data_IF_978587648769
#
_entry.id   IF_978587648769
#
_cell.length_a   1.000
_cell.length_b   1.000
_cell.length_c   1.000
_cell.angle_alpha   90.00
_cell.angle_beta   90.00
_cell.angle_gamma   90.00
#
_symmetry.space_group_name_H-M   'P 1'
#
loop_
_entity.id
_entity.type
_entity.pdbx_description
1 polymer ?
#
# COMPACT_ATOMS: atom_id res chain seq x y z
N UNK A 1 -1.42 10.74 25.57
CA UNK A 1 -0.59 10.44 24.72
C UNK A 1 -0.18 11.95 23.41
N UNK A 2 0.82 12.12 22.84
CA UNK A 2 1.40 12.59 22.00
C UNK A 2 0.65 13.11 21.18
N UNK A 3 0.80 14.38 20.33
CA UNK A 3 0.08 14.44 18.83
C UNK A 3 0.79 14.55 17.57
N UNK A 4 0.49 13.05 16.96
CA UNK A 4 1.33 13.32 15.57
C UNK A 4 1.13 14.57 14.47
N UNK A 5 2.15 15.39 14.72
CA UNK A 5 2.47 16.99 14.31
C UNK A 5 2.39 16.93 12.86
N UNK A 6 2.94 15.58 12.09
CA UNK A 6 2.84 15.57 10.49
C UNK A 6 2.44 14.58 9.91
N UNK A 7 0.87 13.97 10.06
CA UNK A 7 0.36 13.00 9.39
C UNK A 7 -0.04 12.82 8.00
N UNK A 8 0.18 14.12 7.31
CA UNK A 8 -0.05 13.89 6.18
C UNK A 8 1.64 14.23 5.18
N UNK A 9 1.84 13.13 4.46
CA UNK A 9 3.22 13.02 4.09
C UNK A 9 3.39 12.67 2.61
N UNK A 10 4.48 13.43 1.59
CA UNK A 10 4.58 12.43 0.41
C UNK A 10 5.03 11.45 0.50
N UNK A 11 5.03 10.01 -0.09
CA UNK A 11 5.22 8.61 0.13
C UNK A 11 7.02 8.87 -1.40
N UNK A 12 8.10 9.09 -0.32
CA UNK A 12 9.21 8.74 -1.31
C UNK A 12 9.40 7.50 -1.91
N UNK A 13 8.72 6.83 -1.27
CA UNK A 13 9.79 5.11 -1.23
C UNK A 13 8.90 4.59 -2.47
N UNK A 14 8.00 5.13 -3.34
CA UNK A 14 7.72 4.71 -4.72
C UNK A 14 7.62 6.10 -4.94
N UNK A 15 8.44 6.53 -6.03
CA UNK A 15 8.55 7.54 -6.68
C UNK A 15 7.69 7.29 -7.93
N UNK A 16 7.30 6.08 -8.47
CA UNK A 16 6.54 5.20 -9.43
C UNK A 16 4.58 5.35 -8.72
N UNK A 17 5.02 5.48 -7.85
CA UNK A 17 3.10 5.43 -6.99
C UNK A 17 2.40 6.22 -7.17
N UNK A 18 1.32 5.91 -8.23
CA UNK A 18 0.22 7.07 -8.53
C UNK A 18 -0.83 7.61 -7.52
N UNK A 19 -0.01 7.39 -6.12
CA UNK A 19 -0.70 7.80 -4.73
C UNK A 19 0.28 8.51 -3.93
N UNK A 20 1.00 9.82 -4.25
CA UNK A 20 1.92 10.50 -3.84
C UNK A 20 1.47 10.77 -2.13
N UNK A 21 -0.08 10.90 -1.77
CA UNK A 21 -0.14 10.96 -0.40
C UNK A 21 -0.23 9.78 0.76
N UNK A 22 0.42 9.74 1.81
CA UNK A 22 -0.40 9.31 2.83
C UNK A 22 -0.28 9.95 3.89
N UNK A 23 -1.90 9.29 5.05
CA UNK A 23 -2.15 9.98 5.91
C UNK A 23 -2.22 8.73 6.98
N UNK A 24 -1.50 9.13 7.94
CA UNK A 24 -1.50 8.10 9.38
C UNK A 24 -2.51 8.57 10.32
N UNK A 25 -3.25 7.51 10.65
CA UNK A 25 -3.97 7.91 11.93
C UNK A 25 -3.13 7.99 13.19
N UNK A 26 -2.29 7.15 13.16
CA UNK A 26 -1.31 6.74 14.74
C UNK A 26 0.10 6.36 13.86
N UNK A 27 0.89 6.97 14.85
CA UNK A 27 2.71 6.83 14.68
C UNK A 27 2.80 4.80 15.36
N UNK A 28 2.50 4.47 15.81
CA UNK A 28 2.95 3.16 16.29
C UNK A 28 2.23 1.73 15.77
N UNK A 29 1.93 1.03 15.39
CA UNK A 29 1.24 -0.10 15.22
C UNK A 29 1.27 -1.15 15.90
N UNK A 30 0.07 -1.97 16.71
CA UNK A 30 -0.28 -2.82 17.48
C UNK A 30 -0.32 -4.04 16.87
N UNK A 31 -0.49 -4.55 15.31
CA UNK A 31 -0.56 -5.65 14.90
C UNK A 31 1.04 -6.54 14.96
N UNK A 32 1.82 -5.99 15.24
CA UNK A 32 3.25 -6.28 15.47
C UNK A 32 3.60 -7.95 14.13
N UNK A 33 3.29 -7.48 12.94
CA UNK A 33 3.24 -8.40 11.82
C UNK A 33 5.11 -8.94 11.66
N UNK A 34 5.84 -9.49 11.54
CA UNK A 34 6.84 -10.62 11.65
C UNK A 34 7.90 -9.80 10.29
N UNK A 35 6.98 -9.66 9.09
CA UNK A 35 7.45 -9.34 8.00
C UNK A 35 7.28 -7.78 7.94
N UNK A 36 6.90 -7.04 8.72
CA UNK A 36 6.54 -5.44 8.23
C UNK A 36 8.08 -4.47 8.94
N UNK A 37 7.91 -3.98 7.66
CA UNK A 37 9.40 -3.11 7.64
C UNK A 37 8.95 -1.85 8.65
N UNK A 38 7.52 -1.25 8.30
CA UNK A 38 7.06 -0.08 9.42
C UNK A 38 7.86 -0.09 11.13
N UNK A 39 8.38 -1.35 11.21
CA UNK A 39 9.00 -1.75 12.62
C UNK A 39 10.28 -1.25 12.72
N UNK A 40 11.13 -1.62 11.60
CA UNK A 40 12.15 -1.11 12.04
C UNK A 40 12.18 0.70 11.54
N UNK A 41 11.05 1.48 11.07
CA UNK A 41 11.35 3.00 11.69
C UNK A 41 10.62 3.13 12.90
N UNK A 42 9.45 2.27 13.69
CA UNK A 42 8.98 3.18 15.15
C UNK A 42 10.15 2.68 15.95
N UNK A 43 11.11 1.47 15.69
CA UNK A 43 12.25 1.37 16.70
C UNK A 43 13.04 2.36 16.82
N UNK A 44 13.92 2.92 15.41
CA UNK A 44 14.66 3.96 15.12
C UNK A 44 14.25 5.38 15.79
N UNK A 45 12.60 5.67 15.81
CA UNK A 45 12.33 6.85 16.07
C UNK A 45 10.88 7.23 17.34
N UNK A 46 11.45 6.03 18.15
CA UNK A 46 10.04 5.53 19.35
C UNK A 46 9.23 4.50 18.49
N UNK A 47 8.59 4.31 19.35
CA UNK A 47 7.92 3.17 19.91
C UNK A 47 6.71 3.86 20.94
N UNK A 48 6.81 5.04 21.18
CA UNK A 48 5.96 5.55 21.82
C UNK A 48 4.49 6.37 20.59
N UNK A 49 3.58 5.85 21.13
CA UNK A 49 2.03 6.20 20.23
C UNK A 49 2.11 7.53 20.38
N UNK A 50 1.88 7.62 19.01
CA UNK A 50 1.58 9.43 18.89
C UNK A 50 0.04 9.12 17.95
N UNK A 51 -0.92 10.56 17.96
CA UNK A 51 -2.61 10.29 17.67
C UNK A 51 -2.68 11.25 16.81
N UNK A 52 -2.38 11.52 15.60
CA UNK A 52 -3.42 12.28 14.92
C UNK A 52 -4.20 12.98 15.26
N UNK A 53 -4.35 14.51 15.38
CA UNK A 53 -5.64 15.17 15.26
C UNK A 53 -6.35 15.89 14.34
N UNK A 54 -7.82 14.93 14.30
CA UNK A 54 -8.62 15.12 12.93
C UNK A 54 -9.12 16.70 13.05
N UNK A 55 -8.88 17.41 13.52
CA UNK A 55 -9.26 19.01 12.92
C UNK A 55 -8.44 19.81 12.39
N UNK A 56 -6.99 19.43 13.08
CA UNK A 56 -5.78 19.82 12.23
C UNK A 56 -5.34 19.23 10.84
N UNK A 57 -5.86 18.49 10.65
CA UNK A 57 -5.69 17.77 9.48
C UNK A 57 -7.24 18.12 8.22
N UNK A 58 -8.16 18.46 9.08
CA UNK A 58 -9.32 19.32 8.46
C UNK A 58 -9.35 20.79 7.97
N UNK A 59 -8.76 21.44 8.88
CA UNK A 59 -8.06 22.53 8.75
C UNK A 59 -6.78 22.63 7.49
N UNK A 60 -5.64 21.94 7.61
CA UNK A 60 -5.14 21.75 6.79
C UNK A 60 -5.24 21.11 4.98
N UNK A 61 -6.02 20.39 4.91
CA UNK A 61 -6.66 20.32 3.70
C UNK A 61 -7.60 21.33 2.90
N UNK A 62 -8.53 21.88 3.82
CA UNK A 62 -9.16 22.90 3.58
C UNK A 62 -8.42 24.22 3.16
N UNK A 63 -7.07 24.44 3.78
CA UNK A 63 -6.11 25.29 3.57
C UNK A 63 -5.57 25.33 2.01
N UNK A 64 -5.55 23.94 2.11
CA UNK A 64 -4.54 23.26 0.60
C UNK A 64 -5.63 23.39 -0.33
N UNK A 65 -6.82 23.54 -0.72
CA UNK A 65 -8.12 23.75 -1.21
C UNK A 65 -8.51 24.75 -2.27
N UNK A 66 -7.81 25.95 -0.65
CA UNK A 66 -7.90 27.02 -1.06
C UNK A 66 -6.87 27.97 -1.77
N UNK A 67 -5.60 27.02 -1.64
CA UNK A 67 -4.18 27.77 -1.97
C UNK A 67 -4.64 27.93 -3.83
N UNK A 68 -4.40 28.99 -3.90
CA UNK A 68 -3.95 29.75 -5.23
C UNK A 68 -2.26 29.67 -5.97
N UNK A 69 -1.41 29.48 -5.27
CA UNK A 69 0.17 28.89 -5.34
C UNK A 69 0.61 28.08 -4.65
N UNK A 70 0.11 26.81 -5.10
CA UNK A 70 1.03 25.86 -4.06
C UNK A 70 2.78 26.26 -4.67
N UNK A 71 3.43 25.91 -3.92
CA UNK A 71 4.91 26.02 -4.23
C UNK A 71 5.85 24.95 -4.01
N UNK A 72 5.14 23.84 -3.31
CA UNK A 72 5.47 23.00 -2.66
C UNK A 72 4.66 21.54 -3.45
N UNK A 73 5.79 20.27 -4.10
CA UNK A 73 5.21 19.00 -4.28
C UNK A 73 3.95 18.71 -3.47
N UNK A 74 3.99 18.72 -1.95
CA UNK A 74 2.93 18.30 -1.43
C UNK A 74 1.66 19.12 -1.30
N UNK A 75 2.32 20.32 -1.77
CA UNK A 75 0.92 21.64 -1.81
C UNK A 75 0.08 21.53 -3.04
N UNK A 76 1.36 21.09 -4.33
CA UNK A 76 0.31 20.87 -5.30
C UNK A 76 -0.45 19.55 -5.49
N UNK A 77 -0.05 18.35 -4.81
CA UNK A 77 -0.67 17.20 -4.69
C UNK A 77 -2.08 17.47 -4.23
N UNK A 78 -1.91 18.28 -2.74
CA UNK A 78 -3.11 18.50 -2.11
C UNK A 78 -3.92 19.16 -2.43
N UNK A 79 -3.45 20.51 -3.67
CA UNK A 79 -4.83 21.15 -4.46
C UNK A 79 -5.23 20.42 -5.30
N UNK A 80 -4.42 19.34 -5.94
CA UNK A 80 -5.09 18.49 -7.23
C UNK A 80 -5.78 17.88 -6.69
N UNK A 81 -6.10 17.61 -4.89
CA UNK A 81 -6.72 16.51 -4.34
C UNK A 81 -6.53 14.97 -4.74
N UNK A 82 -5.28 14.69 -5.18
CA UNK A 82 -4.87 13.41 -5.33
C UNK A 82 -5.03 12.36 -4.63
N UNK A 83 -5.46 11.33 -4.64
CA UNK A 83 -5.49 10.55 -3.72
C UNK A 83 -4.91 9.93 -2.06
N UNK A 84 -5.16 9.91 -1.30
CA UNK A 84 -4.56 9.74 0.05
C UNK A 84 -4.77 8.28 0.61
N UNK A 85 -3.59 7.86 0.55
CA UNK A 85 -3.50 5.95 1.48
C UNK A 85 -3.75 6.30 3.03
N UNK A 86 -4.68 5.87 3.72
CA UNK A 86 -4.79 5.93 5.01
C UNK A 86 -4.29 4.56 5.86
N UNK A 87 -3.17 4.34 6.72
CA UNK A 87 -2.67 3.36 6.73
C UNK A 87 -1.45 2.73 6.09
N UNK A 88 -0.53 3.40 5.62
CA UNK A 88 0.35 2.98 4.85
C UNK A 88 1.66 2.55 6.11
N UNK A 89 2.02 2.92 6.78
CA UNK A 89 3.05 2.96 7.81
C UNK A 89 2.21 2.12 9.02
N UNK A 90 0.68 2.53 9.55
CA UNK A 90 0.30 1.70 10.55
C UNK A 90 -1.19 1.09 10.30
N UNK A 91 -1.34 0.47 10.67
CA UNK A 91 -2.81 -0.24 10.66
C UNK A 91 -3.89 0.91 11.21
N UNK A 92 -5.08 1.45 10.40
CA UNK A 92 -5.14 2.23 10.93
C UNK A 92 -6.61 1.72 11.74
N UNK A 93 -6.87 0.69 11.71
CA UNK A 93 -8.24 -0.45 12.51
C UNK A 93 -7.67 -0.95 13.53
N UNK A 94 -6.38 -0.67 14.16
CA UNK A 94 -5.64 -1.24 14.99
C UNK A 94 -6.55 -1.33 16.05
N UNK A 95 -6.64 -1.91 17.68
CA UNK A 95 -7.52 -2.19 18.76
C UNK A 95 -7.40 -0.50 19.51
N UNK A 96 -6.53 0.28 19.51
CA UNK A 96 -6.55 1.80 19.84
C UNK A 96 -7.86 2.54 18.85
N UNK A 97 -8.00 2.00 17.85
CA UNK A 97 -8.87 2.76 17.12
C UNK A 97 -10.83 2.72 17.53
N UNK A 98 -10.16 1.78 18.27
CA UNK A 98 -11.80 1.48 18.85
C UNK A 98 -12.28 2.20 20.06
N UNK A 99 -11.16 2.49 20.57
CA UNK A 99 -11.68 3.63 21.48
C UNK A 99 -11.12 5.15 21.21
N UNK A 100 -10.37 5.65 20.48
CA UNK A 100 -9.93 6.80 20.46
C UNK A 100 -10.73 7.17 18.68
N UNK A 101 -10.69 6.85 17.95
CA UNK A 101 -11.80 6.94 16.36
C UNK A 101 -11.29 7.35 15.77
N UNK A 102 -9.49 7.84 16.00
CA UNK A 102 -9.04 8.83 14.70
C UNK A 102 -9.65 8.77 13.83
N UNK A 103 -9.41 7.41 13.10
CA UNK A 103 -9.52 7.11 11.73
C UNK A 103 -10.74 7.29 10.84
N UNK A 104 -12.25 7.09 12.47
CA UNK A 104 -13.24 7.37 11.51
C UNK A 104 -13.75 8.80 11.11
N UNK A 105 -12.93 9.98 12.75
CA UNK A 105 -12.81 10.88 12.11
C UNK A 105 -12.06 11.58 10.61
N UNK A 106 -10.88 10.92 10.68
CA UNK A 106 -10.33 11.15 9.39
C UNK A 106 -11.21 10.82 8.21
N UNK A 107 -11.97 9.22 7.71
CA UNK A 107 -12.51 9.18 6.83
C UNK A 107 -13.72 10.20 6.61
N UNK A 108 -14.60 10.41 7.67
CA UNK A 108 -15.40 11.52 7.98
C UNK A 108 -15.21 12.93 7.16
N UNK A 109 -13.74 13.62 7.33
CA UNK A 109 -13.23 14.49 6.78
C UNK A 109 -13.12 14.28 5.09
N UNK A 110 -12.61 13.67 4.93
CA UNK A 110 -12.44 13.48 3.37
C UNK A 110 -13.36 13.04 2.83
N UNK A 111 -14.62 12.51 3.24
CA UNK A 111 -16.04 12.48 2.55
C UNK A 111 -16.61 14.03 2.66
N UNK A 112 -16.40 14.90 3.67
CA UNK A 112 -17.39 16.07 3.62
C UNK A 112 -16.15 16.65 3.00
N UNK A 113 -15.20 16.50 2.38
CA UNK A 113 -14.18 16.81 1.35
C UNK A 113 -14.42 16.80 -0.25
N UNK A 114 -15.34 15.66 0.09
CA UNK A 114 -14.95 15.02 -1.47
C UNK A 114 -13.52 14.34 -1.44
N UNK A 115 -12.87 13.96 -1.10
CA UNK A 115 -11.53 13.32 -1.32
C UNK A 115 -11.34 11.88 -1.72
N UNK A 116 -10.78 11.72 -2.63
CA UNK A 116 -10.64 10.26 -3.27
C UNK A 116 -9.52 9.66 -2.01
N UNK A 117 -9.49 8.19 -1.47
CA UNK A 117 -8.96 7.86 -0.20
C UNK A 117 -8.95 5.89 -0.39
N UNK A 118 -7.76 5.32 0.17
CA UNK A 118 -7.72 4.30 0.38
C UNK A 118 -7.66 4.15 2.09
N UNK A 119 -8.33 2.87 2.15
CA UNK A 119 -7.94 2.70 3.70
C UNK A 119 -7.41 1.08 3.51
N UNK A 120 -6.21 0.26 3.98
CA UNK A 120 -5.21 -0.50 4.12
C UNK A 120 -5.48 -0.75 5.54
N UNK A 121 -6.37 -2.42 5.68
CA UNK A 121 -5.99 -2.72 7.04
C UNK A 121 -5.86 -4.34 7.19
N UNK A 122 -5.56 -5.44 8.45
CA UNK A 122 -5.54 -6.28 8.74
C UNK A 122 -6.70 -6.72 9.52
N UNK A 123 -7.29 -5.24 10.16
CA UNK A 123 -8.36 -5.32 11.51
C UNK A 123 -9.88 -5.35 10.93
N UNK A 124 -10.29 -5.80 9.73
CA UNK A 124 -11.75 -5.82 9.13
C UNK A 124 -12.52 -6.16 10.07
N UNK A 125 -12.08 -6.53 10.88
CA UNK A 125 -13.35 -7.05 11.95
C UNK A 125 -13.72 -5.49 13.07
N UNK A 126 -13.35 -4.48 13.60
CA UNK A 126 -12.84 -3.47 13.54
C UNK A 126 -13.37 -2.50 12.58
N UNK A 127 -12.85 -2.50 11.13
CA UNK A 127 -13.57 -1.40 10.13
C UNK A 127 -15.07 -2.15 10.03
N UNK A 128 -15.74 -2.94 10.61
CA UNK A 128 -16.79 -3.11 10.55
C UNK A 128 -17.89 -2.32 11.17
N UNK A 129 -17.83 -1.07 12.58
CA UNK A 129 -17.77 -0.37 13.11
C UNK A 129 -17.97 0.91 12.08
N UNK A 130 -17.19 0.82 11.22
CA UNK A 130 -17.66 2.40 9.97
C UNK A 130 -18.13 1.78 8.99
N UNK A 131 -18.83 0.61 8.79
CA UNK A 131 -18.82 0.35 7.60
C UNK A 131 -20.14 1.30 6.72
N UNK A 132 -20.90 1.86 7.70
CA UNK A 132 -22.15 2.69 7.24
C UNK A 132 -21.11 3.80 6.08
N UNK A 133 -20.23 4.61 7.01
CA UNK A 133 -19.10 5.59 6.26
C UNK A 133 -18.61 5.04 4.98
N UNK A 134 -18.42 3.98 4.83
CA UNK A 134 -17.79 3.32 3.74
C UNK A 134 -18.39 3.28 2.92
N UNK A 135 -20.57 2.68 2.78
CA UNK A 135 -20.80 2.64 1.90
C UNK A 135 -21.17 4.61 1.62
N UNK A 136 -21.60 5.27 2.44
CA UNK A 136 -21.54 6.83 2.16
C UNK A 136 -20.14 7.23 1.31
N UNK A 137 -19.11 6.69 1.48
CA UNK A 137 -18.16 6.91 0.79
C UNK A 137 -17.78 6.82 -0.47
N UNK A 138 -18.94 5.77 -1.14
CA UNK A 138 -19.12 5.18 -1.92
C UNK A 138 -18.09 5.56 -3.13
N UNK A 139 -18.14 6.09 -4.45
CA UNK A 139 -16.41 5.72 -5.47
C UNK A 139 -15.54 6.65 -4.84
N UNK A 140 -15.21 7.28 -3.63
CA UNK A 140 -14.14 8.31 -2.81
C UNK A 140 -13.48 7.37 -2.46
N UNK A 141 -14.04 5.74 -1.87
CA UNK A 141 -13.15 5.13 -1.19
C UNK A 141 -12.81 3.61 -1.81
N UNK A 142 -11.60 3.53 -1.63
CA UNK A 142 -10.98 1.86 -2.10
C UNK A 142 -10.82 0.94 -0.67
N UNK A 143 -11.23 0.18 -0.25
CA UNK A 143 -11.19 -0.78 0.75
C UNK A 143 -10.23 -1.80 0.65
N UNK A 144 -8.58 -1.93 1.13
CA UNK A 144 -7.81 -3.09 0.76
C UNK A 144 -7.78 -3.77 1.74
N UNK A 145 -8.13 -5.08 1.27
CA UNK A 145 -8.24 -6.10 2.55
C UNK A 145 -6.68 -6.92 2.35
N UNK A 146 -5.95 -6.95 3.42
CA UNK A 146 -4.47 -7.56 3.24
C UNK A 146 -4.54 -9.23 3.61
N UNK A 147 -4.66 -9.73 2.39
CA UNK A 147 -4.51 -11.62 2.86
C UNK A 147 -3.01 -11.79 2.03
N UNK A 148 -2.09 -12.17 2.92
CA UNK A 148 -1.08 -12.90 2.10
C UNK A 148 -1.23 -14.55 1.47
N UNK A 149 -0.02 -15.05 0.58
CA UNK A 149 -0.38 -16.00 -0.41
C UNK A 149 -0.50 -17.63 0.49
N UNK A 150 -0.13 -17.69 1.66
CA UNK A 150 -0.48 -18.62 2.68
C UNK A 150 -1.72 -18.51 3.35
N UNK A 151 -2.31 -17.49 3.30
CA UNK A 151 -3.57 -16.90 4.06
C UNK A 151 -3.49 -17.30 5.56
N UNK A 152 -4.15 -18.38 6.45
CA UNK A 152 -4.14 -19.16 7.54
C UNK A 152 -3.04 -18.99 8.41
N UNK A 153 -1.97 -19.96 7.55
CA UNK A 153 -0.25 -20.04 7.94
C UNK A 153 -0.02 -18.62 8.20
N UNK A 154 -0.19 -17.76 7.24
CA UNK A 154 0.53 -16.46 7.35
C UNK A 154 0.06 -15.84 8.47
N UNK A 155 -1.46 -15.81 8.72
CA UNK A 155 -1.80 -15.08 10.10
C UNK A 155 -1.58 -15.73 10.81
N UNK A 156 -1.23 -17.13 11.05
CA UNK A 156 -0.62 -17.41 12.40
C UNK A 156 0.59 -17.15 12.27
N UNK A 157 1.47 -17.46 11.66
CA UNK A 157 3.12 -17.33 11.64
C UNK A 157 3.32 -15.62 11.80
N UNK A 158 2.91 -14.87 10.61
CA UNK A 158 3.92 -13.44 10.72
C UNK A 158 2.47 -12.62 11.76
N UNK A 159 1.37 -12.47 11.29
CA UNK A 159 0.28 -11.82 12.23
C UNK A 159 0.01 -12.15 13.42
N UNK A 160 0.33 -13.56 14.06
CA UNK A 160 0.85 -14.30 15.05
C UNK A 160 -0.81 -14.13 15.90
N UNK A 161 -1.48 -14.26 15.24
CA UNK A 161 -2.90 -14.34 15.30
C UNK A 161 -3.67 -13.13 16.12
N UNK A 162 -3.07 -11.82 16.14
CA UNK A 162 -3.02 -10.75 16.37
C UNK A 162 -4.68 -9.59 15.60
N UNK A 163 -4.31 -9.86 14.47
CA UNK A 163 -5.28 -9.28 13.46
C UNK A 163 -6.99 -10.44 13.30
N UNK A 164 -7.12 -9.90 12.19
CA UNK A 164 -8.34 -10.26 11.85
C UNK A 164 -7.95 -11.89 11.23
N UNK A 165 -8.45 -13.10 11.62
CA UNK A 165 -8.62 -14.39 10.75
C UNK A 165 -8.41 -14.28 9.41
N UNK A 166 -7.87 -14.74 8.38
CA UNK A 166 -8.16 -14.56 7.13
C UNK A 166 -9.43 -14.70 6.77
N UNK A 167 -9.96 -16.14 6.91
CA UNK A 167 -11.52 -16.40 6.55
C UNK A 167 -12.17 -15.40 6.95
N UNK A 168 -12.43 -14.81 7.75
CA UNK A 168 -12.58 -13.70 8.39
C UNK A 168 -12.99 -12.43 7.27
N UNK A 169 -11.93 -12.26 7.29
CA UNK A 169 -11.47 -10.67 6.18
C UNK A 169 -12.19 -11.31 4.98
N UNK A 170 -12.09 -12.64 4.27
CA UNK A 170 -12.29 -13.22 3.28
C UNK A 170 -14.23 -12.83 3.15
N UNK A 171 -14.83 -13.16 4.37
CA UNK A 171 -16.31 -12.74 4.45
C UNK A 171 -16.83 -11.71 4.55
N UNK A 172 -15.57 -11.01 5.12
CA UNK A 172 -16.22 -9.09 5.55
C UNK A 172 -15.78 -9.11 3.92
N UNK A 173 -14.66 -8.81 3.74
CA UNK A 173 -15.00 -8.38 1.40
C UNK A 173 -15.64 -8.61 0.62
N UNK A 174 -16.33 -9.98 0.60
CA UNK A 174 -17.42 -9.97 -0.01
C UNK A 174 -18.63 -9.21 0.40
N UNK A 175 -19.08 -9.39 1.77
CA UNK A 175 -20.01 -8.48 2.33
C UNK A 175 -19.69 -7.10 2.10
N UNK A 176 -18.79 -6.41 1.99
CA UNK A 176 -18.89 -4.85 1.55
C UNK A 176 -18.93 -4.61 0.02
N UNK A 177 -18.78 -5.91 -0.72
CA UNK A 177 -18.93 -5.83 -2.25
C UNK A 177 -19.91 -5.84 -2.21
N UNK A 178 -21.05 -6.77 -1.72
CA UNK A 178 -22.43 -6.72 -1.66
C UNK A 178 -22.78 -5.22 -1.13
N UNK A 179 -22.76 -4.69 -0.61
CA UNK A 179 -23.11 -3.41 0.22
C UNK A 179 -22.73 -2.17 -0.87
N UNK A 180 -22.02 -2.29 -1.76
CA UNK A 180 -21.56 -1.32 -3.15
C UNK A 180 -20.13 -0.93 -2.71
N UNK A 181 -19.29 -1.70 -1.31
CA UNK A 181 -18.31 -1.00 -1.35
C UNK A 181 -16.81 -1.68 -2.08
N UNK A 182 -16.16 -0.86 -2.71
CA UNK A 182 -14.90 -1.04 -3.77
C UNK A 182 -14.15 -1.72 -2.63
N UNK A 183 -13.73 -2.76 -3.14
CA UNK A 183 -12.52 -3.50 -2.26
C UNK A 183 -12.10 -4.26 -3.08
N UNK A 184 -10.41 -3.97 -2.57
CA UNK A 184 -9.36 -4.94 -3.66
C UNK A 184 -8.83 -5.63 -2.49
N UNK A 185 -7.71 -6.68 -2.90
CA UNK A 185 -6.75 -7.26 -2.08
C UNK A 185 -5.70 -7.36 -2.09
N UNK A 186 -4.80 -6.92 -1.00
CA UNK A 186 -3.42 -6.44 -0.95
C UNK A 186 -2.81 -7.62 -0.41
N UNK A 187 -2.07 -8.59 -1.21
CA UNK A 187 -1.37 -9.84 -0.63
C UNK A 187 -0.02 -9.71 -0.67
N UNK A 188 0.43 -8.39 0.13
CA UNK A 188 2.13 -8.15 0.61
C UNK A 188 2.49 -8.55 1.46
N UNK A 189 3.33 -9.19 2.20
CA UNK A 189 4.59 -9.34 1.09
C UNK A 189 4.20 -10.91 0.28
N UNK A 190 4.85 -10.97 -1.04
CA UNK A 190 4.99 -12.40 -1.31
C UNK A 190 6.30 -12.75 -0.73
N UNK A 191 6.74 -13.42 -0.02
CA UNK A 191 7.67 -14.17 0.19
C UNK A 191 8.95 -15.23 0.08
N UNK A 192 9.67 -14.96 -1.29
CA UNK A 192 10.56 -16.04 -2.07
C UNK A 192 11.53 -16.81 -1.21
N UNK A 193 10.96 -17.95 -1.48
CA UNK A 193 12.23 -18.95 -0.93
C UNK A 193 11.04 -19.13 0.09
N UNK A 194 10.00 -18.62 0.52
CA UNK A 194 8.58 -19.35 1.74
C UNK A 194 7.84 -19.68 0.51
N UNK A 195 7.28 -18.98 0.10
CA UNK A 195 6.09 -18.63 -0.45
C UNK A 195 5.60 -19.80 -1.49
N UNK A 196 5.36 -20.37 -1.91
CA UNK A 196 5.21 -21.65 -3.43
C UNK A 196 3.99 -20.85 -4.35
N UNK A 197 4.27 -21.23 -5.70
CA UNK A 197 3.52 -20.37 -6.77
C UNK A 197 2.13 -21.53 -6.73
N UNK A 198 1.92 -22.89 -5.90
CA UNK A 198 0.74 -23.32 -5.40
C UNK A 198 0.19 -22.79 -4.99
N UNK A 199 0.21 -22.28 -3.52
CA UNK A 199 0.07 -21.01 -2.53
C UNK A 199 -0.60 -20.02 -3.18
N UNK A 200 0.26 -19.46 -3.93
CA UNK A 200 -0.54 -18.35 -4.99
C UNK A 200 -1.68 -18.42 -5.40
N UNK A 201 -1.35 -19.42 -6.42
CA UNK A 201 -2.50 -19.85 -6.99
C UNK A 201 -3.89 -20.94 -6.59
N UNK A 202 -3.96 -21.34 -4.76
CA UNK A 202 -5.39 -21.93 -3.89
C UNK A 202 -5.57 -20.58 -3.53
N UNK A 203 -4.97 -19.11 -3.02
CA UNK A 203 -5.09 -18.02 -2.87
C UNK A 203 -5.86 -17.66 -3.76
N UNK A 204 -5.43 -17.54 -4.94
CA UNK A 204 -6.23 -16.59 -6.12
C UNK A 204 -7.65 -17.46 -6.42
N UNK A 205 -7.87 -18.74 -6.57
CA UNK A 205 -8.88 -19.83 -6.73
C UNK A 205 -10.25 -19.59 -5.40
N UNK A 206 -9.15 -19.18 -4.09
CA UNK A 206 -10.15 -18.88 -3.06
C UNK A 206 -10.66 -17.49 -3.33
N UNK A 207 -10.11 -16.79 -3.31
CA UNK A 207 -10.20 -15.21 -3.84
C UNK A 207 -11.94 -15.10 -4.99
N UNK A 208 -11.26 -15.76 -6.10
CA UNK A 208 -12.39 -16.07 -6.97
C UNK A 208 -13.69 -16.74 -6.50
N UNK A 209 -14.01 -17.87 -5.74
CA UNK A 209 -14.91 -18.25 -5.05
C UNK A 209 -15.53 -17.32 -4.08
N UNK A 210 -14.67 -15.82 -3.90
CA UNK A 210 -15.38 -14.90 -3.11
C UNK A 210 -16.34 -13.91 -3.79
N UNK A 211 -16.06 -13.82 -5.37
CA UNK A 211 -16.31 -12.94 -6.25
C UNK A 211 -15.29 -11.89 -5.95
N UNK A 212 -13.77 -12.05 -5.39
CA UNK A 212 -12.92 -11.18 -5.84
C UNK A 212 -11.90 -10.70 -6.93
N UNK A 213 -11.60 -9.84 -7.84
CA UNK A 213 -11.28 -10.45 -8.48
C UNK A 213 -9.79 -9.41 -8.93
N UNK A 214 -9.38 -9.15 -7.88
CA UNK A 214 -8.04 -8.08 -8.26
C UNK A 214 -6.98 -8.71 -6.50
N UNK A 215 -5.76 -8.70 -6.50
CA UNK A 215 -5.04 -9.01 -6.06
C UNK A 215 -3.85 -8.06 -6.18
N UNK A 216 -3.09 -7.80 -5.28
CA UNK A 216 -1.65 -6.53 -5.14
C UNK A 216 -1.08 -7.34 -4.65
N UNK A 217 -0.04 -7.72 -5.12
CA UNK A 217 1.41 -8.16 -4.59
C UNK A 217 2.55 -7.68 -4.99
N UNK A 218 3.71 -7.95 -4.02
CA UNK A 218 5.16 -7.77 -3.89
C UNK A 218 5.73 -8.51 -3.07
N UNK A 219 7.29 -8.44 -3.68
CA UNK A 219 8.15 -9.35 -2.57
C UNK A 219 8.57 -8.87 -1.40
N UNK A 220 9.15 -9.42 -0.33
CA UNK A 220 9.29 -9.06 1.06
C UNK A 220 10.20 -7.94 0.68
N UNK A 221 10.53 -6.69 1.65
CA UNK A 221 11.19 -5.37 1.81
C UNK A 221 12.10 -6.02 2.57
N UNK A 222 13.09 -6.83 2.37
CA UNK A 222 14.30 -6.97 3.14
C UNK A 222 14.86 -5.96 3.77
N UNK A 223 15.25 -5.60 5.24
CA UNK A 223 16.46 -5.15 5.89
C UNK A 223 16.70 -6.35 6.89
N UNK A 224 17.85 -6.03 7.80
CA UNK A 224 18.51 -6.84 9.18
C UNK A 224 17.61 -7.10 9.90
N UNK A 225 16.54 -6.26 10.09
CA UNK A 225 15.47 -5.92 11.42
C UNK A 225 14.68 -7.05 10.94
N UNK A 226 13.81 -7.27 9.51
CA UNK A 226 12.47 -8.17 9.13
C UNK A 226 13.46 -9.59 9.05
N UNK A 227 14.72 -9.53 8.53
CA UNK A 227 15.34 -10.60 8.40
C UNK A 227 15.43 -11.43 10.20
N UNK A 228 16.28 -10.83 10.86
CA UNK A 228 16.29 -11.51 11.88
C UNK A 228 14.84 -11.81 13.13
N UNK A 229 14.07 -10.98 12.51
CA UNK A 229 12.23 -11.56 12.72
C UNK A 229 11.83 -12.99 12.60
N UNK A 230 12.30 -12.98 11.00
CA UNK A 230 11.96 -14.44 10.72
C UNK A 230 12.65 -14.93 10.70
N UNK A 231 14.14 -15.18 10.91
CA UNK A 231 15.21 -16.46 11.74
C UNK A 231 14.69 -16.84 12.98
N UNK A 232 14.09 -15.66 13.80
CA UNK A 232 14.13 -16.15 15.27
C UNK A 232 12.68 -17.27 15.21
N UNK A 233 11.68 -17.28 14.20
CA UNK A 233 10.79 -18.24 14.11
C UNK A 233 11.19 -19.27 13.06
N UNK A 234 12.57 -19.43 12.82
CA UNK A 234 13.08 -20.91 11.92
C UNK A 234 12.83 -20.74 10.33
N UNK A 235 12.31 -19.57 9.90
CA UNK A 235 12.63 -19.72 8.56
C UNK A 235 14.12 -19.07 8.26
N UNK A 236 14.38 -20.32 6.82
CA UNK A 236 15.31 -20.53 6.31
C UNK A 236 16.22 -18.80 5.53
N UNK A 237 16.29 -17.87 5.80
CA UNK A 237 17.09 -16.67 5.93
C UNK A 237 17.81 -16.78 4.13
N UNK A 238 18.38 -17.53 4.31
CA UNK A 238 19.50 -17.54 3.18
C UNK A 238 18.74 -18.03 1.90
N UNK A 239 17.93 -18.96 1.83
CA UNK A 239 17.10 -19.17 0.72
C UNK A 239 15.97 -17.83 0.49
N UNK A 240 15.76 -17.19 1.57
CA UNK A 240 14.66 -15.91 1.43
C UNK A 240 15.85 -15.13 0.84
N UNK A 241 16.57 -14.70 1.42
CA UNK A 241 17.42 -14.09 0.59
C UNK A 241 18.04 -14.07 -0.93
N UNK A 242 18.29 -15.35 -1.20
CA UNK A 242 18.71 -15.55 -2.64
C UNK A 242 17.22 -15.69 -3.52
N UNK A 243 16.51 -16.12 -2.87
CA UNK A 243 15.16 -15.68 -3.83
C UNK A 243 14.28 -14.61 -4.12
N UNK A 244 14.71 -13.46 -3.07
CA UNK A 244 14.22 -11.73 -3.16
C UNK A 244 15.24 -11.10 -4.27
N UNK A 245 16.50 -11.75 -4.54
CA UNK A 245 17.22 -10.70 -5.68
C UNK A 245 16.95 -11.04 -6.88
N UNK A 246 16.96 -10.09 -7.43
CA UNK A 246 16.16 -9.28 -8.98
C UNK A 246 16.01 -10.67 -10.19
N UNK A 247 17.32 -11.70 -10.24
CA UNK A 247 17.28 -12.28 -10.70
C UNK A 247 16.60 -13.77 -10.65
N UNK A 248 16.51 -14.24 -9.42
CA UNK A 248 15.46 -15.16 -9.22
C UNK A 248 13.90 -14.67 -8.85
N UNK A 249 14.00 -13.58 -8.43
CA UNK A 249 12.59 -12.80 -8.26
C UNK A 249 11.78 -12.33 -9.86
N UNK A 250 12.95 -12.20 -10.45
CA UNK A 250 11.58 -11.67 -11.80
C UNK A 250 10.98 -13.31 -12.53
N UNK A 251 11.63 -14.58 -12.67
CA UNK A 251 11.07 -15.57 -12.87
C UNK A 251 10.02 -16.07 -12.12
N UNK A 252 9.96 -15.76 -10.53
CA UNK A 252 8.84 -15.65 -9.69
C UNK A 252 7.90 -15.25 -9.96
N UNK A 253 8.00 -13.77 -10.17
CA UNK A 253 7.29 -12.75 -11.21
C UNK A 253 6.18 -13.44 -11.84
N UNK A 254 6.77 -13.15 -12.98
CA UNK A 254 6.86 -13.51 -14.30
C UNK A 254 5.23 -14.61 -14.12
N UNK A 255 6.08 -15.77 -13.30
CA UNK A 255 5.00 -17.02 -13.28
C UNK A 255 4.15 -16.70 -12.41
N UNK A 256 3.56 -15.80 -11.25
CA UNK A 256 2.58 -15.37 -10.73
C UNK A 256 1.44 -14.58 -11.51
N UNK A 257 2.00 -13.79 -12.50
CA UNK A 257 1.25 -12.95 -13.21
C UNK A 257 0.49 -13.99 -14.12
N UNK A 258 1.34 -14.90 -14.93
CA UNK A 258 0.69 -15.92 -15.61
C UNK A 258 -0.25 -16.63 -14.90
N UNK A 259 -0.17 -17.30 -13.57
CA UNK A 259 -1.21 -17.85 -12.78
C UNK A 259 -2.13 -17.23 -12.58
N UNK A 260 -2.23 -15.63 -12.21
CA UNK A 260 -3.14 -14.91 -12.33
C UNK A 260 -4.15 -14.88 -13.78
N UNK A 261 -3.54 -14.42 -14.51
CA UNK A 261 -4.11 -14.49 -15.59
C UNK A 261 -4.84 -16.03 -16.46
N UNK A 262 -4.72 -16.97 -15.81
CA UNK A 262 -5.41 -18.42 -16.07
C UNK A 262 -6.30 -18.36 -14.53
N UNK A 263 -6.11 -18.08 -13.65
CA UNK A 263 -7.15 -18.01 -13.03
C UNK A 263 -8.06 -16.54 -12.84
N UNK A 264 -7.87 -15.97 -13.80
CA UNK A 264 -9.08 -14.63 -14.24
C UNK A 264 -8.85 -14.02 -13.08
N UNK A 265 -7.71 -13.53 -12.45
CA UNK A 265 -7.53 -12.31 -11.41
C UNK A 265 -6.54 -11.65 -11.87
N UNK A 266 -6.78 -9.61 -12.00
CA UNK A 266 -6.13 -9.30 -12.13
C UNK A 266 -4.97 -8.75 -10.74
N UNK A 267 -3.71 -9.04 -11.22
CA UNK A 267 -2.50 -8.73 -10.37
C UNK A 267 -2.54 -6.83 -10.48
N UNK A 268 -1.91 -6.77 -9.58
CA UNK A 268 -0.97 -6.05 -8.95
C UNK A 268 0.14 -5.81 -8.49
N UNK A 269 1.07 -5.14 -9.47
CA UNK A 269 2.58 -5.45 -8.42
C UNK A 269 3.07 -3.83 -8.96
N UNK A 270 3.64 -3.08 -7.37
CA UNK A 270 4.06 -1.89 -7.83
C UNK A 270 5.46 -1.56 -8.70
N UNK A 271 5.64 -2.73 -8.94
CA UNK A 271 7.48 -2.92 -9.51
C UNK A 271 7.08 -2.59 -10.85
N UNK A 272 6.75 -1.31 -11.49
CA UNK A 272 6.11 -0.99 -12.82
C UNK A 272 7.48 -0.84 -13.61
N UNK A 273 8.34 -0.59 -13.43
CA UNK A 273 9.36 -0.56 -14.29
C UNK A 273 10.04 -1.57 -15.19
N UNK A 274 10.23 -2.65 -14.36
CA UNK A 274 10.90 -4.07 -14.66
C UNK A 274 9.67 -4.97 -15.12
N UNK A 275 8.52 -4.77 -15.24
CA UNK A 275 7.43 -5.80 -15.84
C UNK A 275 8.08 -6.21 -17.73
N UNK A 276 8.04 -7.43 -18.11
CA UNK A 276 8.60 -7.97 -19.29
C UNK A 276 7.56 -7.12 -20.33
N UNK A 277 8.00 -6.71 -21.36
CA UNK A 277 7.27 -6.52 -22.67
C UNK A 277 6.20 -7.58 -23.24
N UNK A 278 4.74 -6.92 -22.75
CA UNK A 278 3.58 -7.88 -23.37
C UNK A 278 2.88 -8.50 -21.89
N UNK A 279 3.33 -7.66 -20.89
CA UNK A 279 1.86 -8.02 -20.02
C UNK A 279 1.34 -7.37 -19.92
N UNK A 280 0.26 -7.52 -19.75
CA UNK A 280 -1.22 -6.59 -20.23
C UNK A 280 -1.52 -6.20 -18.99
N UNK A 281 -1.09 -7.55 -17.52
CA UNK A 281 -2.00 -7.29 -16.47
C UNK A 281 -1.34 -6.63 -15.76
N UNK A 282 0.20 -6.59 -15.34
CA UNK A 282 0.51 -6.20 -13.88
C UNK A 282 0.62 -4.63 -13.71
N UNK A 283 0.24 -3.82 -14.15
CA UNK A 283 0.88 -2.68 -14.62
C UNK A 283 -0.92 -1.62 -14.35
N UNK A 284 -2.29 -2.73 -14.41
CA UNK A 284 -3.62 -1.86 -14.36
C UNK A 284 -3.78 -1.71 -12.91
N UNK A 285 -3.17 -2.54 -11.99
CA UNK A 285 -4.50 -3.00 -10.67
C UNK A 285 -3.42 -2.88 -9.37
N UNK A 286 -2.39 -1.77 -9.50
CA UNK A 286 -1.76 -1.32 -8.46
C UNK A 286 -3.10 -1.10 -7.63
N UNK A 287 -2.68 -1.02 -6.24
CA UNK A 287 -3.88 -0.73 -4.99
C UNK A 287 -5.07 -0.73 -5.35
N UNK A 288 -5.78 -1.74 -6.07
CA UNK A 288 -7.30 -1.95 -6.36
C UNK A 288 -7.66 -0.91 -7.62
N UNK A 289 -6.93 0.22 -8.35
CA UNK A 289 -7.16 0.93 -8.88
C UNK A 289 -8.41 0.27 -10.18
N UNK A 290 -7.81 -0.74 -10.96
CA UNK A 290 -9.46 -1.63 -11.51
C UNK A 290 -10.33 -2.26 -10.72
N UNK A 291 -10.47 -1.48 -9.52
CA UNK A 291 -12.27 -1.68 -9.08
C UNK A 291 -13.27 -1.10 -9.53
N UNK A 292 -14.26 -1.66 -10.01
CA UNK A 292 -15.01 -0.71 -11.14
C UNK A 292 -16.04 0.01 -10.14
N UNK A 293 -15.85 0.97 -10.91
CA UNK A 293 -17.10 2.00 -10.44
C UNK A 293 -16.26 2.88 -9.11
N UNK A 294 -15.17 2.42 -8.44
CA UNK A 294 -14.25 3.51 -7.80
C UNK A 294 -13.68 4.29 -8.11
N UNK A 295 -13.08 5.44 -7.74
CA UNK A 295 -12.42 6.52 -7.99
C UNK A 295 -10.99 5.80 -8.76
N UNK A 296 -10.35 6.74 -9.84
CA UNK A 296 -9.40 6.05 -10.53
C UNK A 296 -8.46 7.04 -10.85
N UNK A 297 -7.14 6.24 -10.17
CA UNK A 297 -5.72 6.90 -10.34
C UNK A 297 -5.40 7.45 -11.94
N UNK A 298 -4.95 8.16 -12.19
CA UNK A 298 -3.80 8.49 -13.41
C UNK A 298 -3.15 7.50 -14.48
N UNK A 299 -3.69 5.98 -13.68
CA UNK A 299 -2.51 5.38 -14.18
C UNK A 299 -2.61 4.64 -15.75
N UNK A 300 -3.18 5.38 -16.47
CA UNK A 300 -3.46 5.09 -17.58
C UNK A 300 -2.75 5.98 -18.13
N UNK A 301 -1.31 6.82 -17.64
CA UNK A 301 -0.75 7.76 -18.10
C UNK A 301 0.93 6.71 -18.22
N UNK A 302 1.00 5.80 -16.55
CA UNK A 302 1.74 5.18 -16.21
C UNK A 302 1.59 3.87 -17.90
N UNK A 303 0.97 3.19 -17.84
CA UNK A 303 0.84 2.10 -18.40
C UNK A 303 0.59 2.25 -20.30
N UNK A 304 0.15 3.52 -20.96
CA UNK A 304 0.84 4.66 -21.95
C UNK A 304 1.97 4.48 -22.12
N UNK A 305 2.58 4.83 -21.09
CA UNK A 305 3.71 5.29 -21.43
C UNK A 305 4.84 4.09 -20.98
N UNK A 306 4.57 3.19 -20.63
CA UNK A 306 5.43 2.37 -20.39
C UNK A 306 5.24 0.96 -21.98
N UNK A 307 4.05 1.32 -22.57
CA UNK A 307 3.40 0.74 -23.55
C UNK A 307 4.22 1.18 -25.14
N UNK A 308 5.06 2.55 -24.81
CA UNK A 308 4.93 3.36 -26.03
C UNK A 308 6.70 3.49 -25.88
N UNK A 309 7.02 2.07 -25.71
CA UNK A 309 8.68 2.34 -25.73
C UNK A 309 9.73 3.57 -25.50
N UNK A 310 9.04 4.04 -24.69
CA UNK A 310 9.91 5.19 -23.69
C UNK A 310 11.11 4.87 -22.61
N UNK A 311 11.77 5.30 -23.13
CA UNK A 311 13.18 5.22 -21.67
C UNK A 311 12.40 5.26 -20.72
N UNK A 312 12.89 4.29 -19.56
CA UNK A 312 12.62 4.46 -17.76
C UNK A 312 12.58 6.07 -17.87
N UNK A 313 13.46 6.70 -18.44
CA UNK A 313 14.10 8.30 -17.20
C UNK A 313 12.98 9.24 -18.20
N UNK A 314 12.43 8.94 -19.52
CA UNK A 314 10.84 9.45 -20.29
C UNK A 314 10.00 9.40 -19.52
N UNK A 315 9.50 8.25 -19.17
CA UNK A 315 8.70 7.79 -18.21
C UNK A 315 8.59 8.78 -17.17
N UNK A 316 9.81 8.45 -16.04
CA UNK A 316 9.98 9.61 -15.04
C UNK A 316 9.52 10.97 -15.09
N UNK A 317 10.30 11.17 -16.19
CA UNK A 317 10.19 13.11 -16.25
C UNK A 317 8.70 13.23 -17.11
N UNK A 318 7.88 12.69 -17.58
CA UNK A 318 6.64 12.97 -17.90
C UNK A 318 5.58 12.57 -16.61
N UNK A 319 5.83 11.51 -16.07
CA UNK A 319 5.08 11.28 -14.81
C UNK A 319 5.18 12.54 -13.80
N UNK A 320 6.25 13.00 -13.53
CA UNK A 320 6.55 13.93 -12.76
C UNK A 320 6.90 15.24 -13.37
N UNK A 321 6.81 15.35 -14.27
CA UNK A 321 6.32 17.14 -14.30
C UNK A 321 5.36 18.04 -13.67
N UNK A 322 4.32 17.00 -13.11
CA UNK A 322 3.33 17.77 -12.10
C UNK A 322 3.70 17.33 -10.70
N UNK A 323 4.52 16.62 -9.79
CA UNK A 323 4.86 16.54 -8.56
C UNK A 323 6.05 16.58 -7.44
N UNK A 324 7.09 16.42 -8.57
CA UNK A 324 8.55 15.61 -8.16
C UNK A 324 8.74 17.31 -7.88
N UNK A 325 10.13 17.33 -7.25
CA UNK A 325 11.38 18.05 -6.81
C UNK A 325 12.50 17.64 -7.71
N UNK A 326 13.75 18.47 -8.00
CA UNK A 326 14.61 17.85 -8.96
C UNK A 326 15.42 16.32 -7.91
N UNK A 327 15.73 16.84 -6.58
CA UNK A 327 15.88 15.68 -5.93
C UNK A 327 14.91 14.31 -5.63
N UNK A 328 13.73 14.20 -6.09
CA UNK A 328 12.94 13.80 -6.24
C UNK A 328 13.02 12.56 -7.79
N UNK A 329 12.98 13.66 -8.48
CA UNK A 329 13.60 13.13 -9.63
C UNK A 329 14.80 12.20 -10.13
N UNK A 330 16.22 12.81 -9.44
CA UNK A 330 17.19 11.98 -9.37
C UNK A 330 17.00 10.74 -8.73
N UNK A 331 16.76 10.68 -7.50
CA UNK A 331 16.30 9.39 -7.01
C UNK A 331 15.66 8.49 -7.49
N UNK A 332 14.69 8.73 -8.18
CA UNK A 332 13.97 7.85 -9.12
C UNK A 332 14.42 7.21 -10.31
N UNK A 333 15.84 7.97 -10.67
CA UNK A 333 16.20 8.07 -11.68
C UNK A 333 17.67 6.63 -11.21
N UNK A 334 17.97 6.58 -10.18
CA UNK A 334 18.99 6.39 -9.59
C UNK A 334 18.48 4.77 -9.09
N UNK A 335 17.34 4.58 -8.55
CA UNK A 335 16.56 3.27 -8.52
C UNK A 335 16.16 2.54 -9.72
N UNK A 336 15.87 3.27 -10.61
CA UNK A 336 15.47 2.72 -12.22
C UNK A 336 16.74 2.42 -12.76
N UNK A 337 18.04 2.96 -12.30
CA UNK A 337 19.29 2.37 -13.27
C UNK A 337 19.84 1.43 -12.31
N UNK A 338 19.12 1.01 -11.47
CA UNK A 338 19.46 -0.24 -10.64
C UNK A 338 21.21 0.48 -9.76
N UNK A 339 21.54 1.58 -9.46
CA UNK A 339 22.75 2.36 -8.73
C UNK A 339 22.01 2.49 -7.63
N UNK A 340 20.74 2.44 -6.76
CA UNK A 340 20.50 2.26 -5.79
C UNK A 340 19.50 1.23 -5.02
N UNK A 341 20.17 0.57 -4.11
CA UNK A 341 19.77 -0.77 -3.62
C UNK A 341 18.43 0.01 -2.30
N UNK A 342 18.53 1.06 -1.51
CA UNK A 342 18.28 1.48 -0.78
C UNK A 342 16.57 1.97 -0.80
N UNK A 343 15.69 1.42 -0.62
CA UNK A 343 14.22 1.76 -0.34
C UNK A 343 13.89 2.74 0.45
N UNK A 344 14.81 2.67 1.61
CA UNK A 344 14.73 3.64 2.61
C UNK A 344 15.94 4.06 3.85
N UNK A 345 16.52 5.49 2.87
CA UNK A 345 17.92 5.60 3.29
C UNK A 345 17.63 6.42 4.37
N UNK A 346 18.42 6.92 5.57
CA UNK A 346 18.26 8.20 6.41
C UNK A 346 17.51 9.04 6.26
N UNK A 347 17.70 9.53 4.81
CA UNK A 347 16.80 11.01 4.49
C UNK A 347 15.55 10.86 4.20
N UNK A 348 14.92 9.45 4.14
CA UNK A 348 13.20 9.15 3.81
C UNK A 348 13.09 9.24 5.76
N UNK A 349 13.92 9.32 6.65
CA UNK A 349 13.64 9.49 7.91
C UNK A 349 13.59 10.76 7.81
N UNK A 350 14.07 11.49 7.92
CA UNK A 350 14.39 13.23 7.35
C UNK A 350 12.69 14.27 7.30
N UNK A 351 12.08 12.97 6.10
CA UNK A 351 10.76 13.52 5.82
C UNK A 351 9.34 13.44 6.57
N UNK A 352 10.08 12.65 8.26
CA UNK A 352 8.54 12.42 8.64
C UNK A 352 9.57 13.22 9.84
N UNK A 353 10.14 13.84 10.61
CA UNK A 353 11.00 15.13 11.61
C UNK A 353 10.32 16.59 11.20
N UNK A 354 10.53 16.56 10.20
CA UNK A 354 10.29 18.35 10.08
C UNK A 354 8.18 18.41 9.77
#
# INVERSE_FOLDING_TARGET
MREYKSPICIRHAHLTCPLPLALESYWACEADCLHCVGRKLNRIWGEEQRVTNPDSVRKKLRNALRNKNPQTPMAQALKAQKAIWIGRKTDPYQPIEMELMVTKGLVEILIDLRWPFIICSRYQANCQRDVDLFVKAGPLLICLVEITPGGESDWELFERKRTTPVNRRLRIAKRWQQLGIHVGIRGEPFIPGYHTTNQFRDMLRRLRSYGLRSYNTYNLHMNEYTLQRLHDVGLDIERIWEHNQDKLWRPIQCKLCQIADEEGINLGCPDFVNVPQGWKNCANTCCGVDVPGAFTFNTHHWRSLSQSGLASNDIIDRTWEDIGSEDDQHQARLILSGKSDDYYTMEDAKCYTK
#
